data_IF_929145700270
#
_entry.id   IF_929145700270
#
_cell.length_a   1.000
_cell.length_b   1.000
_cell.length_c   1.000
_cell.angle_alpha   90.00
_cell.angle_beta   90.00
_cell.angle_gamma   90.00
#
_symmetry.space_group_name_H-M   'P 1'
#
loop_
_entity.id
_entity.type
_entity.pdbx_description
1 polymer ?
#
# COMPACT_ATOMS: atom_id res chain seq x y z
N UNK A 1 -5.11 -17.33 -12.57
CA UNK A 1 -5.59 -16.54 -11.49
C UNK A 1 -5.29 -16.87 -10.32
N UNK A 2 -4.65 -17.79 -9.78
CA UNK A 2 -4.33 -17.64 -8.30
C UNK A 2 -2.64 -16.69 -7.82
N UNK A 3 -2.06 -16.83 -8.91
CA UNK A 3 -0.87 -15.58 -8.38
C UNK A 3 -1.58 -14.24 -8.78
N UNK A 4 -2.06 -13.82 -9.29
CA UNK A 4 -3.05 -12.79 -9.73
C UNK A 4 -3.74 -12.44 -8.36
N UNK A 5 -4.62 -13.21 -7.73
CA UNK A 5 -5.07 -13.17 -6.30
C UNK A 5 -3.94 -13.04 -5.79
N UNK A 6 -2.94 -13.66 -5.18
CA UNK A 6 -1.93 -13.39 -4.57
C UNK A 6 -1.40 -12.18 -4.77
N UNK A 7 -1.10 -11.22 -5.65
CA UNK A 7 -0.73 -10.26 -6.25
C UNK A 7 -2.04 -9.11 -5.40
N UNK A 8 -3.12 -9.15 -5.85
CA UNK A 8 -4.08 -8.29 -5.47
C UNK A 8 -4.21 -8.32 -3.88
N UNK A 9 -4.00 -9.58 -3.42
CA UNK A 9 -4.43 -9.34 -1.78
C UNK A 9 -2.80 -8.88 -1.23
N UNK A 10 -1.46 -8.69 -1.21
CA UNK A 10 -0.13 -8.13 -1.16
C UNK A 10 -0.48 -6.89 -1.25
N UNK A 11 -1.40 -6.57 -2.50
CA UNK A 11 -1.40 -4.92 -2.87
C UNK A 11 -2.64 -4.49 -1.77
N UNK A 12 -3.59 -5.09 -1.49
CA UNK A 12 -4.77 -4.80 -0.27
C UNK A 12 -3.89 -4.36 1.09
N UNK A 13 -3.13 -5.58 1.55
CA UNK A 13 -2.50 -5.26 2.91
C UNK A 13 -1.65 -4.09 2.54
N UNK A 14 -0.64 -3.99 1.55
CA UNK A 14 0.12 -2.53 1.48
C UNK A 14 -0.93 -1.66 1.44
N UNK A 15 -2.16 -1.30 0.59
CA UNK A 15 -2.79 -0.06 1.23
C UNK A 15 -3.02 -0.03 2.24
N UNK A 16 -3.76 -0.98 3.36
CA UNK A 16 -3.67 -1.00 4.72
C UNK A 16 -2.58 -0.10 5.35
N UNK A 17 -1.13 -1.08 5.17
CA UNK A 17 -0.43 -0.39 5.93
C UNK A 17 -0.11 0.98 5.84
N UNK A 18 -0.43 1.87 4.81
CA UNK A 18 -0.25 3.06 3.48
C UNK A 18 -1.52 3.58 3.33
N UNK A 19 -2.33 4.17 5.01
CA UNK A 19 -3.46 5.40 4.41
C UNK A 19 -2.60 6.76 3.81
N UNK A 20 -1.27 7.14 3.61
CA UNK A 20 -0.75 8.12 3.31
C UNK A 20 0.39 7.45 2.70
N UNK A 21 0.95 8.04 1.09
CA UNK A 21 1.43 7.91 0.36
C UNK A 21 2.67 9.28 0.45
N UNK A 22 3.97 9.13 0.61
CA UNK A 22 5.09 9.88 0.77
C UNK A 22 5.34 10.07 -0.38
N UNK A 23 5.41 11.20 -1.31
CA UNK A 23 6.51 11.25 -3.12
C UNK A 23 7.74 12.35 -2.82
N UNK A 24 9.04 11.39 -3.17
CA UNK A 24 9.74 12.53 -3.39
C UNK A 24 9.39 13.71 -4.25
N UNK A 25 9.72 14.74 -4.24
CA UNK A 25 9.47 16.01 -5.22
C UNK A 25 10.87 16.14 -5.97
N UNK A 26 10.82 15.83 -7.01
CA UNK A 26 12.08 16.58 -7.31
C UNK A 26 12.01 17.47 -8.02
N UNK A 27 12.82 18.74 -7.02
CA UNK A 27 12.94 20.17 -6.91
C UNK A 27 13.87 20.21 -7.69
N UNK A 28 14.67 19.68 -8.79
CA UNK A 28 15.82 20.43 -9.37
C UNK A 28 16.27 21.17 -10.36
N UNK A 29 14.94 21.99 -10.54
CA UNK A 29 14.90 23.28 -10.75
C UNK A 29 14.58 24.19 -10.15
N UNK A 30 14.12 24.02 -8.33
CA UNK A 30 14.24 25.08 -7.39
C UNK A 30 15.67 25.67 -6.84
N UNK A 31 15.52 26.97 -7.09
CA UNK A 31 17.13 27.51 -6.86
C UNK A 31 17.78 26.92 -5.37
N UNK A 32 17.26 26.43 -4.15
CA UNK A 32 17.03 25.75 -3.38
C UNK A 32 16.81 24.72 -2.84
N UNK A 33 17.03 23.70 -3.82
CA UNK A 33 16.35 22.19 -4.12
C UNK A 33 17.25 21.72 -3.06
N UNK A 34 19.15 21.81 -2.88
CA UNK A 34 19.33 21.16 -1.96
C UNK A 34 19.39 20.99 -0.39
N UNK A 35 18.31 22.47 -0.11
CA UNK A 35 17.42 22.26 1.35
C UNK A 35 16.41 22.15 0.93
N UNK A 36 15.07 22.43 0.06
CA UNK A 36 13.94 21.85 -0.25
C UNK A 36 13.85 20.23 -0.52
N UNK A 37 13.96 19.44 0.23
CA UNK A 37 13.84 17.74 0.39
C UNK A 37 12.06 18.26 0.83
N UNK A 38 11.63 18.54 0.12
CA UNK A 38 10.01 18.50 1.11
C UNK A 38 9.36 17.18 0.14
N UNK A 39 9.00 16.28 1.45
CA UNK A 39 7.96 15.20 1.50
C UNK A 39 6.92 15.61 1.44
N UNK A 40 6.10 14.97 -0.31
CA UNK A 40 4.99 15.36 0.22
C UNK A 40 4.06 14.10 0.82
N UNK A 41 3.20 14.44 1.55
CA UNK A 41 2.20 13.83 2.31
C UNK A 41 0.95 13.81 1.69
N UNK A 42 0.41 12.67 0.69
CA UNK A 42 -0.87 12.64 0.54
C UNK A 42 -1.47 11.65 0.39
N UNK A 43 -2.54 11.76 0.85
CA UNK A 43 -3.68 10.33 1.11
C UNK A 43 -3.44 9.53 -0.39
N UNK A 44 -3.50 8.19 0.43
CA UNK A 44 -3.22 7.09 -0.37
C UNK A 44 -4.69 7.31 -1.12
N UNK A 45 -5.00 7.36 -2.90
CA UNK A 45 -6.28 7.24 -3.52
C UNK A 45 -6.78 6.09 -3.48
N UNK A 46 -6.02 4.79 -3.32
CA UNK A 46 -6.84 3.54 -2.76
C UNK A 46 -7.08 3.29 -1.78
N UNK A 47 -6.90 3.87 -0.68
CA UNK A 47 -7.45 3.79 0.60
C UNK A 47 -8.52 4.43 0.87
N UNK A 48 -9.15 3.09 1.57
CA UNK A 48 -10.53 3.41 2.16
C UNK A 48 -11.36 3.53 3.37
N UNK A 49 -11.48 4.79 4.07
CA UNK A 49 -11.50 4.40 5.42
C UNK A 49 -13.15 3.92 5.85
N UNK A 50 -12.87 3.12 6.96
CA UNK A 50 -14.10 2.54 7.03
C UNK A 50 -13.48 1.07 6.99
N UNK A 51 -13.10 0.87 5.53
CA UNK A 51 -12.64 -0.96 5.28
C UNK A 51 -11.22 -1.23 5.53
N UNK A 52 -10.11 -0.23 5.36
CA UNK A 52 -9.13 -0.89 5.07
C UNK A 52 -8.55 -0.43 6.89
N UNK A 53 -8.68 0.89 7.13
CA UNK A 53 -8.60 0.91 8.76
C UNK A 53 -9.48 -0.33 10.20
N UNK A 54 -10.11 -1.03 9.15
CA UNK A 54 -10.75 -2.30 10.07
C UNK A 54 -9.87 -3.97 10.29
N UNK A 55 -9.30 -3.81 11.57
CA UNK A 55 -8.86 -5.00 11.76
C UNK A 55 -9.50 -6.06 11.64
N UNK A 56 -10.68 -6.40 11.30
CA UNK A 56 -11.69 -8.04 10.73
C UNK A 56 -10.82 -7.84 9.43
N UNK A 57 -10.98 -6.69 8.54
CA UNK A 57 -10.96 -6.53 7.09
C UNK A 57 -9.35 -7.61 6.76
N UNK A 58 -8.18 -6.42 8.00
CA UNK A 58 -7.12 -7.31 7.19
C UNK A 58 -6.36 -8.78 7.64
N UNK A 59 -7.52 -9.10 8.66
CA UNK A 59 -7.44 -10.78 9.34
C UNK A 59 -7.84 -11.49 7.94
N UNK A 60 -9.29 -11.11 7.15
CA UNK A 60 -9.50 -11.39 6.18
C UNK A 60 -8.74 -11.83 5.10
N UNK A 61 -7.88 -10.62 4.44
CA UNK A 61 -6.75 -10.65 3.53
C UNK A 61 -5.68 -11.38 4.12
N UNK A 62 -5.41 -11.28 4.93
CA UNK A 62 -4.26 -12.28 5.70
C UNK A 62 -4.28 -14.08 5.43
N UNK A 63 -5.83 -14.49 6.14
CA UNK A 63 -6.01 -15.45 6.05
C UNK A 63 -6.05 -15.70 4.55
N UNK A 64 -6.86 -15.04 3.24
CA UNK A 64 -7.14 -15.36 2.22
C UNK A 64 -5.51 -15.38 2.01
N UNK A 65 -4.38 -14.95 1.77
CA UNK A 65 -3.65 -14.91 1.85
C UNK A 65 -2.40 -16.04 1.97
N UNK A 66 -2.70 -16.49 3.00
CA UNK A 66 -2.00 -17.85 3.21
C UNK A 66 -2.74 -18.89 2.76
N UNK A 67 -3.78 -18.94 2.54
CA UNK A 67 -4.52 -20.30 1.80
C UNK A 67 -4.55 -20.04 0.32
N UNK A 68 -4.35 -19.03 -0.34
CA UNK A 68 -3.86 -18.73 -1.76
C UNK A 68 -2.21 -19.27 -1.88
N UNK A 69 -1.47 -18.95 -1.06
CA UNK A 69 -0.25 -19.43 -0.98
C UNK A 69 -0.03 -21.11 -0.45
N UNK A 70 -0.89 -21.61 0.27
CA UNK A 70 -0.78 -23.19 0.24
C UNK A 70 -1.10 -23.19 -0.76
N UNK A 71 -2.44 -23.06 -1.77
CA UNK A 71 -2.77 -23.82 -2.89
C UNK A 71 -1.29 -23.67 -4.19
N UNK A 72 -1.14 -22.36 -3.57
CA UNK A 72 0.42 -22.40 -4.71
C UNK A 72 1.74 -23.28 -4.60
N UNK A 73 2.01 -23.67 -3.34
CA UNK A 73 2.69 -24.33 -2.63
C UNK A 73 3.87 -23.69 -2.13
N UNK A 74 3.38 -22.45 -1.36
CA UNK A 74 4.44 -21.71 -1.24
C UNK A 74 4.25 -21.41 0.36
#
# INVERSE_FOLDING_TARGET
MLKYAEKYLVDQLYIIDNEYLNYDLDLIEHPDWENLRDWVIVANPRYVKGVHDNPYYRAEIANDLDYVRKLLGR
#
